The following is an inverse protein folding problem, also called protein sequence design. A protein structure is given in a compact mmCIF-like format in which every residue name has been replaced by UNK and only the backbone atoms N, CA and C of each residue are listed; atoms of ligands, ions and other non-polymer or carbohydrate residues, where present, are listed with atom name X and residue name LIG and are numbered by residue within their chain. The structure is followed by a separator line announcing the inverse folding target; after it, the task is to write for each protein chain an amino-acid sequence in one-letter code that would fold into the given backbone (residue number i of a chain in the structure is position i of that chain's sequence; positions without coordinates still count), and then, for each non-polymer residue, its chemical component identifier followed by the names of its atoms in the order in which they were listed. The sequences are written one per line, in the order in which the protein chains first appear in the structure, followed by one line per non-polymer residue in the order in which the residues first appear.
data_IF_904036400460
#
_entry.id   IF_904036400460
#
_cell.length_a   1.000
_cell.length_b   1.000
_cell.length_c   1.000
_cell.angle_alpha   90.00
_cell.angle_beta   90.00
_cell.angle_gamma   90.00
#
_symmetry.space_group_name_H-M   'P 1'
#
loop_
_entity.id
_entity.type
_entity.pdbx_description
1 polymer ?
#
# COMPACT_ATOMS: atom_id res chain seq x y z
N UNK A 1 -15.00 -24.32 44.34
CA UNK A 1 -13.31 -24.15 44.07
C UNK A 1 -13.17 -24.01 42.63
N UNK A 2 -11.99 -22.57 42.98
CA UNK A 2 -12.06 -21.68 41.70
C UNK A 2 -10.85 -21.96 41.22
N UNK A 3 -10.39 -23.14 40.20
CA UNK A 3 -9.68 -23.56 39.53
C UNK A 3 -8.76 -22.41 38.79
N UNK A 4 -8.07 -21.43 39.13
CA UNK A 4 -7.18 -20.78 38.34
C UNK A 4 -6.50 -21.52 37.16
N UNK A 5 -6.69 -21.38 36.31
CA UNK A 5 -6.19 -22.18 34.99
C UNK A 5 -4.92 -21.12 34.56
N UNK A 6 -3.93 -21.38 35.04
CA UNK A 6 -2.61 -20.55 34.65
C UNK A 6 -2.63 -21.03 33.40
N UNK A 7 -2.56 -20.82 32.26
CA UNK A 7 -1.90 -20.68 31.03
C UNK A 7 -0.85 -19.81 30.90
N UNK A 8 0.46 -20.57 31.08
CA UNK A 8 1.55 -19.53 30.98
C UNK A 8 2.02 -20.29 29.82
N UNK A 9 2.13 -19.00 28.64
CA UNK A 9 1.95 -19.18 27.28
C UNK A 9 3.47 -18.76 26.61
N UNK A 10 4.36 -19.72 26.58
CA UNK A 10 5.85 -19.46 25.87
C UNK A 10 5.97 -18.62 24.25
N UNK A 11 6.40 -17.47 24.24
CA UNK A 11 6.80 -16.88 22.69
C UNK A 11 7.82 -17.61 22.16
N UNK A 12 8.41 -17.96 21.37
CA UNK A 12 9.82 -18.00 20.70
C UNK A 12 10.11 -17.13 19.98
N UNK A 13 9.36 -15.47 19.85
CA UNK A 13 9.52 -14.62 19.46
C UNK A 13 9.48 -13.30 20.59
N UNK A 14 10.98 -12.59 20.09
CA UNK A 14 9.99 -11.45 20.75
C UNK A 14 9.88 -10.09 20.48
N UNK A 15 8.53 -9.79 21.24
CA UNK A 15 7.60 -9.05 20.75
C UNK A 15 6.26 -8.66 21.86
N UNK A 16 5.31 -7.60 21.13
CA UNK A 16 4.22 -7.43 22.13
C UNK A 16 3.13 -8.41 22.23
N UNK A 17 2.95 -9.33 23.70
CA UNK A 17 1.45 -9.62 24.06
C UNK A 17 0.35 -9.25 23.93
N UNK A 18 -0.26 -9.05 22.95
CA UNK A 18 -1.70 -8.26 23.36
C UNK A 18 -2.57 -9.77 23.41
N UNK A 19 -3.69 -9.78 24.55
CA UNK A 19 -4.75 -10.16 25.17
C UNK A 19 -6.09 -9.76 24.18
N UNK A 20 -6.74 -10.31 24.03
CA UNK A 20 -8.44 -10.03 23.77
C UNK A 20 -8.71 -11.18 23.93
N UNK A 21 -9.87 -10.25 24.64
CA UNK A 21 -11.11 -11.11 24.81
C UNK A 21 -12.28 -11.16 23.84
N UNK A 22 -12.77 -11.98 22.72
CA UNK A 22 -13.89 -12.54 22.21
C UNK A 22 -15.10 -13.11 22.37
N UNK A 23 -16.40 -12.88 22.21
CA UNK A 23 -17.75 -13.86 22.44
C UNK A 23 -17.17 -15.02 22.47
N UNK A 24 -17.84 -15.69 23.95
CA UNK A 24 -17.63 -17.12 23.74
C UNK A 24 -16.61 -17.25 25.28
N UNK A 25 -16.17 -16.12 25.98
CA UNK A 25 -15.26 -16.64 27.24
C UNK A 25 -13.45 -17.08 26.52
N UNK A 26 -13.63 -17.58 25.14
CA UNK A 26 -11.86 -17.63 24.74
C UNK A 26 -11.23 -16.28 24.86
N UNK A 27 -10.25 -16.70 25.53
CA UNK A 27 -8.63 -15.60 25.52
C UNK A 27 -8.01 -15.81 24.10
N UNK A 28 -7.89 -14.93 23.44
CA UNK A 28 -7.23 -14.69 22.15
C UNK A 28 -5.51 -14.10 22.79
N UNK A 29 -4.32 -14.91 22.41
CA UNK A 29 -3.10 -13.97 22.46
C UNK A 29 -2.83 -13.98 20.93
N UNK A 30 -2.20 -12.92 21.08
CA UNK A 30 -1.72 -12.59 19.48
C UNK A 30 -0.17 -11.78 19.93
N UNK A 31 0.82 -12.28 19.24
CA UNK A 31 2.17 -12.12 19.61
C UNK A 31 2.39 -11.11 17.95
N UNK A 32 2.63 -9.62 18.32
CA UNK A 32 3.35 -9.37 17.25
C UNK A 32 4.69 -8.60 17.09
N UNK A 33 4.83 -9.34 16.20
CA UNK A 33 6.60 -8.73 15.83
C UNK A 33 6.87 -7.44 15.42
N UNK A 34 7.55 -7.14 16.48
CA UNK A 34 8.76 -5.24 16.64
C UNK A 34 9.54 -5.36 15.34
N UNK A 35 8.66 -5.31 14.31
CA UNK A 35 9.70 -5.18 12.99
C UNK A 35 8.82 -4.13 12.16
N UNK A 36 9.11 -2.79 11.51
CA UNK A 36 8.33 -1.60 10.84
C UNK A 36 7.79 -1.03 11.71
N UNK A 37 7.76 0.33 11.64
CA UNK A 37 7.24 1.41 12.84
C UNK A 37 6.07 1.95 11.39
N UNK A 38 5.12 2.25 11.89
CA UNK A 38 3.81 2.98 11.89
C UNK A 38 4.04 4.67 10.38
N UNK A 39 3.14 4.02 9.67
CA UNK A 39 2.66 5.58 9.06
C UNK A 39 1.75 5.16 7.83
N UNK A 40 0.58 5.04 7.46
CA UNK A 40 -0.71 5.25 6.71
C UNK A 40 -2.02 5.45 7.29
N UNK A 41 -2.87 6.19 7.67
CA UNK A 41 -4.05 6.31 8.38
C UNK A 41 -5.13 6.11 7.56
N UNK A 42 -5.75 5.28 7.89
CA UNK A 42 -7.42 4.39 7.22
C UNK A 42 -8.34 5.68 6.86
N UNK A 43 -8.39 5.89 5.87
CA UNK A 43 -9.70 6.65 5.54
C UNK A 43 -9.72 6.28 3.55
N UNK A 44 -10.39 5.45 2.93
CA UNK A 44 -10.68 5.41 1.80
C UNK A 44 -11.64 4.35 1.49
N UNK A 45 -12.79 4.55 1.35
CA UNK A 45 -14.08 3.73 1.42
C UNK A 45 -14.26 2.41 -0.25
N UNK A 46 -14.67 1.09 0.58
CA UNK A 46 -14.84 0.08 -0.47
C UNK A 46 -14.78 0.35 -2.22
N UNK A 47 -14.24 -0.64 -1.89
CA UNK A 47 -14.26 -1.40 -3.72
C UNK A 47 -12.94 -2.70 -3.71
N UNK A 48 -13.15 -3.33 -2.84
CA UNK A 48 -12.62 -4.73 -2.90
C UNK A 48 -13.19 -5.71 -4.15
N UNK A 49 -12.54 -5.82 -5.28
CA UNK A 49 -13.06 -7.27 -6.21
C UNK A 49 -12.08 -7.13 -7.39
N UNK A 50 -11.45 -5.70 -7.81
CA UNK A 50 -10.88 -5.48 -9.04
C UNK A 50 -9.30 -4.62 -8.75
N UNK A 51 -8.33 -4.43 -8.90
CA UNK A 51 -7.56 -3.47 -8.86
C UNK A 51 -7.70 -2.79 -9.59
N UNK A 52 -7.24 -1.63 -9.09
CA UNK A 52 -7.17 -0.13 -9.52
C UNK A 52 -6.79 0.43 -11.03
N UNK A 53 -7.46 1.11 -11.46
CA UNK A 53 -6.77 1.37 -12.98
C UNK A 53 -5.75 2.21 -12.99
N UNK A 54 -4.42 1.45 -12.67
CA UNK A 54 -2.94 2.77 -12.53
C UNK A 54 -2.69 3.26 -13.53
N UNK A 55 -3.51 2.87 -14.84
CA UNK A 55 -3.88 4.11 -16.19
C UNK A 55 -3.47 5.65 -16.01
N UNK A 56 -4.92 5.65 -14.76
CA UNK A 56 -5.40 6.89 -14.74
C UNK A 56 -4.40 7.91 -14.18
N UNK A 57 -3.07 7.61 -13.27
CA UNK A 57 -1.75 7.95 -13.55
C UNK A 57 -0.66 8.42 -14.96
N UNK A 58 -0.82 9.34 -14.94
CA UNK A 58 -0.14 10.40 -16.08
C UNK A 58 1.30 9.50 -16.24
N UNK A 59 1.89 8.85 -17.40
CA UNK A 59 3.47 7.58 -17.75
C UNK A 59 3.21 6.55 -17.36
N UNK A 60 1.70 6.32 -16.54
CA UNK A 60 1.52 4.99 -15.79
C UNK A 60 1.04 4.08 -17.37
N UNK A 61 1.42 3.42 -18.18
CA UNK A 61 0.87 2.81 -19.24
C UNK A 61 0.07 1.71 -18.92
N UNK A 62 -0.52 0.66 -20.31
CA UNK A 62 -0.87 -1.07 -19.72
C UNK A 62 0.16 -1.72 -19.16
N UNK A 63 1.25 -1.89 -19.78
CA UNK A 63 2.62 -2.41 -19.42
C UNK A 63 3.35 -2.15 -18.26
N UNK A 64 3.17 -0.65 -17.81
CA UNK A 64 3.38 -0.37 -16.23
C UNK A 64 3.27 -0.90 -15.28
N UNK A 65 1.71 -0.61 -15.34
CA UNK A 65 0.36 -1.07 -14.43
C UNK A 65 0.50 -2.77 -14.61
N UNK A 66 0.89 -3.62 -15.25
CA UNK A 66 1.32 -4.99 -15.35
C UNK A 66 2.38 -5.28 -14.39
N UNK A 67 3.57 -4.78 -14.79
CA UNK A 67 5.16 -4.62 -13.84
C UNK A 67 4.44 -4.40 -12.81
N UNK A 68 3.90 -3.47 -12.11
CA UNK A 68 3.42 -2.76 -10.79
C UNK A 68 2.64 -3.96 -10.41
N UNK A 69 1.05 -4.06 -11.20
CA UNK A 69 0.21 -5.51 -10.64
C UNK A 69 1.13 -6.73 -10.47
N UNK A 70 2.09 -7.24 -11.03
CA UNK A 70 2.90 -8.41 -11.07
C UNK A 70 4.37 -7.86 -9.86
N UNK A 71 4.28 -7.41 -9.56
CA UNK A 71 4.59 -6.85 -8.21
C UNK A 71 4.43 -6.71 -6.56
N UNK A 72 3.11 -7.15 -7.26
CA UNK A 72 1.67 -6.80 -5.85
C UNK A 72 0.75 -5.28 -5.60
N UNK A 73 1.68 -4.32 -6.60
CA UNK A 73 1.22 -2.75 -6.47
C UNK A 73 0.08 -2.92 -7.40
N UNK A 74 -1.51 -3.03 -7.02
CA UNK A 74 -2.15 -3.37 -7.64
C UNK A 74 -3.27 -1.90 -7.47
N UNK A 75 -3.17 -1.35 -6.75
CA UNK A 75 -4.19 0.08 -6.46
C UNK A 75 -3.57 1.16 -5.96
N UNK A 76 -4.09 1.98 -6.46
CA UNK A 76 -3.26 3.78 -6.35
C UNK A 76 -3.18 3.70 -4.74
N UNK A 77 -3.63 3.58 -3.44
CA UNK A 77 -3.17 3.23 -1.97
C UNK A 77 -1.49 2.71 -2.12
N UNK A 78 -1.56 1.40 -2.99
CA UNK A 78 -0.34 0.98 -3.09
C UNK A 78 0.73 1.94 -3.24
N UNK A 79 0.54 1.87 -4.56
CA UNK A 79 1.42 3.11 -5.61
C UNK A 79 1.73 4.08 -4.98
N UNK A 80 0.85 4.72 -3.79
CA UNK A 80 1.45 6.08 -2.97
C UNK A 80 2.25 5.77 -1.72
N UNK A 81 2.03 4.39 -1.41
CA UNK A 81 2.71 3.93 -0.30
C UNK A 81 3.95 3.43 -0.78
N UNK A 82 4.01 3.11 -2.01
CA UNK A 82 5.56 3.14 -2.76
C UNK A 82 5.98 4.13 -3.30
N UNK A 83 7.50 4.28 -2.86
CA UNK A 83 8.84 5.63 -2.93
C UNK A 83 8.89 5.28 -4.57
N UNK A 84 9.18 6.83 -5.05
CA UNK A 84 9.23 6.94 -6.82
C UNK A 84 10.59 6.08 -6.87
N UNK A 85 12.08 5.28 -5.64
CA UNK A 85 12.51 4.88 -5.99
C UNK A 85 12.34 3.29 -6.17
N UNK A 86 11.95 2.65 -5.28
CA UNK A 86 11.02 1.65 -5.61
C UNK A 86 10.50 1.22 -6.69
N UNK A 87 9.64 2.18 -7.16
CA UNK A 87 8.97 2.30 -8.69
C UNK A 87 9.44 2.22 -9.07
N UNK A 88 11.08 2.81 -9.67
CA UNK A 88 12.39 3.13 -10.37
C UNK A 88 12.84 1.84 -10.58
N UNK A 89 13.19 1.31 -9.59
CA UNK A 89 14.13 -0.27 -9.11
C UNK A 89 12.77 -0.82 -9.97
N UNK A 90 12.08 -1.51 -9.63
CA UNK A 90 10.93 -2.19 -10.00
C UNK A 90 10.49 -1.93 -12.03
N UNK A 91 10.69 -0.84 -12.13
CA UNK A 91 10.93 -0.53 -13.46
C UNK A 91 12.24 -0.83 -14.42
N UNK A 92 13.35 -0.67 -13.81
CA UNK A 92 14.63 -0.82 -14.38
C UNK A 92 14.90 -2.62 -13.92
N UNK A 93 14.14 -3.46 -13.56
CA UNK A 93 14.37 -4.61 -13.51
C UNK A 93 12.95 -5.06 -14.37
N UNK A 94 12.32 -4.05 -14.90
CA UNK A 94 11.07 -4.80 -15.65
C UNK A 94 11.79 -3.91 -17.89
N UNK A 95 12.82 -3.58 -17.50
CA UNK A 95 13.64 -3.23 -18.64
C UNK A 95 14.12 -1.46 -18.63
N UNK A 96 15.23 -1.39 -19.48
CA UNK A 96 15.43 0.13 -20.18
C UNK A 96 14.27 0.71 -20.56
N UNK A 97 13.18 0.39 -20.85
CA UNK A 97 11.87 0.88 -21.90
C UNK A 97 10.95 1.55 -21.15
N UNK A 98 10.69 1.47 -19.98
CA UNK A 98 10.61 2.25 -18.92
C UNK A 98 10.98 2.82 -18.28
N UNK A 99 12.78 3.07 -18.28
CA UNK A 99 13.38 3.79 -18.01
C UNK A 99 13.29 5.38 -17.94
N UNK A 100 12.56 5.84 -19.11
CA UNK A 100 13.11 6.84 -19.73
C UNK A 100 11.20 7.65 -19.29
N UNK A 101 10.62 6.56 -18.17
CA UNK A 101 9.61 7.83 -17.78
C UNK A 101 9.91 8.08 -15.86
N UNK A 102 9.48 8.74 -15.64
CA UNK A 102 9.82 9.79 -14.55
C UNK A 102 8.55 9.41 -13.02
N UNK A 103 9.27 8.45 -12.67
CA UNK A 103 8.90 7.56 -11.70
C UNK A 103 8.15 8.63 -10.18
N UNK A 104 8.60 9.58 -10.73
CA UNK A 104 8.96 10.56 -9.49
C UNK A 104 7.77 11.56 -8.93
N UNK A 105 6.33 11.51 -9.87
CA UNK A 105 5.24 11.83 -9.44
C UNK A 105 4.30 10.57 -9.53
N UNK A 106 4.33 9.69 -9.78
CA UNK A 106 3.56 8.35 -9.61
C UNK A 106 3.10 8.33 -8.65
N UNK A 107 3.73 8.39 -7.46
CA UNK A 107 3.23 7.90 -5.82
C UNK A 107 2.47 9.19 -5.38
N UNK A 108 2.83 10.52 -5.86
CA UNK A 108 2.05 11.94 -5.30
C UNK A 108 1.00 11.93 -6.54
N UNK A 109 0.70 11.91 -7.62
CA UNK A 109 -0.48 11.14 -8.06
C UNK A 109 -1.27 10.26 -8.13
N UNK A 110 -0.76 8.95 -6.97
CA UNK A 110 -1.29 7.79 -6.65
C UNK A 110 -2.27 8.13 -5.68
N UNK A 111 -1.28 9.03 -4.70
CA UNK A 111 -1.95 9.90 -3.58
C UNK A 111 -3.16 10.76 -3.91
N UNK A 112 -3.13 11.21 -4.86
CA UNK A 112 -4.25 12.74 -5.06
C UNK A 112 -5.55 11.73 -5.91
N UNK A 113 -5.10 10.75 -6.74
CA UNK A 113 -6.07 9.53 -7.15
C UNK A 113 -7.16 8.86 -6.00
N UNK A 114 -5.92 7.87 -4.88
CA UNK A 114 -6.45 7.53 -3.65
C UNK A 114 -7.80 8.32 -2.97
N UNK A 115 -7.06 9.64 -2.76
CA UNK A 115 -7.92 10.53 -2.10
C UNK A 115 -9.54 11.04 -2.82
N UNK A 116 -9.15 10.47 -4.24
CA UNK A 116 -10.77 10.57 -4.90
C UNK A 116 -10.74 12.37 -5.09
N UNK A 117 -9.34 12.86 -5.42
CA UNK A 117 -9.11 14.24 -6.20
C UNK A 117 -8.51 14.37 -7.39
N UNK A 118 -9.72 13.74 -8.22
CA UNK A 118 -9.52 13.54 -9.56
C UNK A 118 -9.52 14.83 -10.39
N UNK A 119 -10.08 15.93 -9.72
CA UNK A 119 -10.08 17.19 -10.37
C UNK A 119 -8.99 17.69 -9.96
N UNK A 120 -8.50 17.48 -9.21
CA UNK A 120 -7.08 18.23 -8.68
C UNK A 120 -6.14 17.67 -9.73
N UNK A 121 -5.72 16.04 -9.37
CA UNK A 121 -5.12 15.34 -10.29
C UNK A 121 -5.34 15.98 -11.86
N UNK A 122 -6.17 16.04 -12.31
CA UNK A 122 -6.60 16.41 -13.66
C UNK A 122 -5.99 17.72 -14.01
N UNK A 123 -6.04 18.75 -13.50
CA UNK A 123 -5.94 19.65 -13.33
C UNK A 123 -4.24 20.39 -13.08
N UNK A 124 -3.55 18.99 -12.27
CA UNK A 124 -2.25 19.23 -11.97
C UNK A 124 -1.46 18.70 -13.09
N UNK A 125 -2.04 17.30 -13.95
CA UNK A 125 -1.23 16.67 -15.11
C UNK A 125 -2.02 17.39 -15.86
N UNK A 126 -2.70 18.51 -16.30
CA UNK A 126 -2.80 19.27 -17.42
C UNK A 126 -1.69 20.30 -17.38
N UNK A 127 -1.89 20.74 -16.38
CA UNK A 127 -0.27 21.64 -16.51
C UNK A 127 0.82 21.14 -16.61
N UNK A 128 1.76 19.95 -16.51
CA UNK A 128 2.73 19.00 -16.65
C UNK A 128 2.48 19.36 -18.04
N UNK A 129 1.50 18.28 -18.56
CA UNK A 129 1.53 18.23 -19.86
C UNK A 129 1.06 19.22 -21.28
N UNK A 130 0.51 20.27 -20.97
CA UNK A 130 0.96 21.31 -21.19
C UNK A 130 1.59 22.71 -21.44
N UNK A 131 2.57 22.35 -20.89
CA UNK A 131 3.91 23.03 -20.85
C UNK A 131 5.38 22.50 -21.56
N UNK A 132 4.80 22.95 -23.06
CA UNK A 132 6.16 23.06 -24.19
C UNK A 132 6.33 24.17 -24.77
#
# INVERSE_FOLDING_TARGET
MGIGVDHTLYALTDGIVSFRKKRGARSYVSVIPETAPAAAPKKATTKAAKGDDLRKVEGIGPKIAEVFNAAGIGTFAELAATSADRLKELLTEAGPAFASHDPGTWPKQAELAAAGKWDELKAWQDELNGGK
#
